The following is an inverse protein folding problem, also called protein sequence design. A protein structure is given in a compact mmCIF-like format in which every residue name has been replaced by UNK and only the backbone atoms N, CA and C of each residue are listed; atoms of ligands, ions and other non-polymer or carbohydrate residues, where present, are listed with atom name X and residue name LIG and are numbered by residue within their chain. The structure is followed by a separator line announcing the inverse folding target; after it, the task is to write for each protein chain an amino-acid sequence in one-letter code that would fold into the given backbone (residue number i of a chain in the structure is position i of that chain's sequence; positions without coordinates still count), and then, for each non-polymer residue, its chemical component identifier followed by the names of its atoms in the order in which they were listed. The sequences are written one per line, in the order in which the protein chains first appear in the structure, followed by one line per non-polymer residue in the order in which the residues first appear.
data_IF_822538189377
#
_entry.id   IF_822538189377
#
_cell.length_a   1.000
_cell.length_b   1.000
_cell.length_c   1.000
_cell.angle_alpha   90.00
_cell.angle_beta   90.00
_cell.angle_gamma   90.00
#
_symmetry.space_group_name_H-M   'P 1'
#
loop_
_entity.id
_entity.type
_entity.pdbx_description
1 polymer ?
#
# COMPACT_ATOMS: atom_id res chain seq x y z
N UNK A 1 -23.67 58.35 16.05
CA UNK A 1 -23.09 57.38 17.08
C UNK A 1 -23.61 56.40 16.41
N UNK A 2 -22.88 55.76 15.16
CA UNK A 2 -23.65 54.99 13.80
C UNK A 2 -21.98 54.55 13.34
N UNK A 3 -21.95 53.54 13.60
CA UNK A 3 -21.07 52.30 12.46
C UNK A 3 -20.27 50.94 13.50
N UNK A 4 -21.27 50.18 13.99
CA UNK A 4 -20.84 48.62 14.51
C UNK A 4 -21.71 47.69 13.69
N UNK A 5 -22.24 47.72 12.72
CA UNK A 5 -22.95 46.40 12.23
C UNK A 5 -22.44 45.66 10.78
N UNK A 6 -21.91 46.44 10.23
CA UNK A 6 -21.24 46.01 8.93
C UNK A 6 -20.20 45.47 9.45
N UNK A 7 -19.17 45.65 9.74
CA UNK A 7 -18.16 44.44 10.20
C UNK A 7 -18.38 42.94 11.03
N UNK A 8 -19.63 42.90 11.66
CA UNK A 8 -20.00 41.73 12.34
C UNK A 8 -20.63 40.65 11.17
N UNK A 9 -21.30 41.50 10.17
CA UNK A 9 -21.91 40.18 9.14
C UNK A 9 -21.10 39.53 8.36
N UNK A 10 -20.01 40.69 7.99
CA UNK A 10 -18.99 40.05 7.51
C UNK A 10 -18.08 39.22 7.36
N UNK A 11 -17.81 39.11 8.58
CA UNK A 11 -17.10 38.04 9.23
C UNK A 11 -18.06 36.70 9.79
N UNK A 12 -18.91 37.09 10.19
CA UNK A 12 -20.15 35.63 10.02
C UNK A 12 -20.51 34.91 8.37
N UNK A 13 -20.36 35.53 7.61
CA UNK A 13 -20.36 34.96 6.21
C UNK A 13 -19.19 34.53 5.43
N UNK A 14 -17.80 34.75 6.32
CA UNK A 14 -16.34 34.80 5.68
C UNK A 14 -16.63 33.29 6.38
N UNK A 15 -16.76 33.28 7.79
CA UNK A 15 -16.95 31.76 8.30
C UNK A 15 -17.99 31.09 7.51
N UNK A 16 -18.95 31.10 7.07
CA UNK A 16 -19.58 30.33 6.55
C UNK A 16 -19.33 30.08 5.48
N UNK A 17 -19.00 30.80 4.72
CA UNK A 17 -17.92 30.50 3.39
C UNK A 17 -16.74 29.70 3.45
N UNK A 18 -15.71 29.25 4.47
CA UNK A 18 -14.84 28.93 4.75
C UNK A 18 -15.71 27.10 4.92
N UNK A 19 -16.45 27.17 6.22
CA UNK A 19 -17.56 25.66 6.63
C UNK A 19 -17.92 25.23 5.22
N UNK A 20 -18.62 25.79 4.12
CA UNK A 20 -18.95 25.55 2.75
C UNK A 20 -17.80 24.64 1.87
N UNK A 21 -16.49 25.83 1.85
CA UNK A 21 -15.80 25.19 0.93
C UNK A 21 -15.23 23.61 1.84
N UNK A 22 -14.39 23.77 3.24
CA UNK A 22 -14.26 22.89 3.88
C UNK A 22 -15.48 20.94 3.64
N UNK A 23 -16.62 21.84 3.46
CA UNK A 23 -17.40 21.03 3.34
C UNK A 23 -17.44 19.97 2.14
N UNK A 24 -17.11 21.11 0.89
CA UNK A 24 -17.40 20.84 -0.59
C UNK A 24 -15.85 20.06 -0.57
N UNK A 25 -14.32 20.24 -0.41
CA UNK A 25 -13.59 19.17 -0.37
C UNK A 25 -14.53 18.10 -0.30
N UNK A 26 -14.25 16.67 -1.16
CA UNK A 26 -13.94 16.09 -1.04
C UNK A 26 -13.48 15.11 -0.27
N UNK A 27 -14.25 15.10 1.27
CA UNK A 27 -12.94 13.74 1.78
C UNK A 27 -11.89 12.92 1.18
N UNK A 28 -10.76 13.17 0.72
CA UNK A 28 -9.84 11.95 0.03
C UNK A 28 -10.55 10.92 0.63
N UNK A 29 -10.98 9.84 0.26
CA UNK A 29 -11.44 8.58 0.59
C UNK A 29 -10.00 8.30 0.52
N UNK A 30 -9.00 8.65 1.42
CA UNK A 30 -8.00 7.00 1.89
C UNK A 30 -8.51 6.07 1.55
N UNK A 31 -8.53 5.37 0.49
CA UNK A 31 -8.03 3.71 0.05
C UNK A 31 -7.51 3.45 0.67
N UNK A 32 -7.59 2.73 2.33
CA UNK A 32 -6.84 2.31 2.97
C UNK A 32 -6.24 1.06 2.00
N UNK A 33 -4.91 1.71 1.59
CA UNK A 33 -4.05 0.98 1.06
C UNK A 33 -3.26 -0.50 1.52
N UNK A 34 -3.32 -1.29 1.54
CA UNK A 34 -3.39 -2.37 2.90
C UNK A 34 -1.75 -2.18 3.04
N UNK A 35 -1.34 -2.29 4.69
CA UNK A 35 0.31 -2.15 5.09
C UNK A 35 0.91 -3.09 4.68
N UNK A 36 2.17 -3.31 4.85
CA UNK A 36 2.93 -4.24 4.77
C UNK A 36 2.55 -5.20 6.24
N UNK A 37 2.12 -4.51 7.01
CA UNK A 37 1.90 -5.64 7.94
C UNK A 37 0.74 -5.61 8.27
N UNK A 38 -0.20 -5.71 6.98
CA UNK A 38 -1.03 -6.81 7.45
C UNK A 38 -0.61 -7.90 6.19
N UNK A 39 0.12 -7.56 5.16
CA UNK A 39 0.52 -8.31 4.23
C UNK A 39 1.27 -9.32 5.02
N UNK A 40 2.33 -8.89 5.72
CA UNK A 40 3.02 -9.84 6.77
C UNK A 40 2.53 -10.63 7.65
N UNK A 41 1.25 -10.04 8.13
CA UNK A 41 0.40 -10.79 8.81
C UNK A 41 -0.08 -12.21 7.97
N UNK A 42 -0.83 -12.02 6.88
CA UNK A 42 -1.34 -12.67 6.28
C UNK A 42 -0.68 -13.81 5.17
N UNK A 43 0.37 -13.03 4.85
CA UNK A 43 0.97 -14.17 3.67
C UNK A 43 2.58 -14.25 4.16
N UNK A 44 2.79 -14.62 5.50
CA UNK A 44 3.86 -15.24 6.46
C UNK A 44 4.87 -16.18 5.72
N UNK A 45 3.72 -17.10 5.73
CA UNK A 45 4.20 -18.53 5.55
C UNK A 45 4.56 -18.87 4.12
N UNK A 46 4.26 -17.81 3.79
CA UNK A 46 5.15 -17.64 2.04
C UNK A 46 6.11 -17.03 1.82
N UNK A 47 6.36 -16.48 2.99
CA UNK A 47 7.64 -15.42 2.41
C UNK A 47 8.72 -16.05 3.58
N UNK A 48 8.80 -16.36 4.44
CA UNK A 48 9.55 -17.03 5.61
C UNK A 48 10.84 -17.77 4.80
N UNK A 49 11.82 -17.78 5.83
CA UNK A 49 13.61 -18.00 4.80
C UNK A 49 12.97 -19.73 5.56
N UNK A 50 12.80 -20.34 6.91
CA UNK A 50 12.50 -21.67 7.22
C UNK A 50 11.33 -22.90 6.64
N UNK A 51 10.37 -21.82 5.79
CA UNK A 51 9.13 -22.78 5.19
C UNK A 51 9.43 -23.13 3.86
N UNK A 52 8.97 -23.88 3.73
CA UNK A 52 9.00 -24.51 2.53
C UNK A 52 8.55 -23.17 1.25
N UNK A 53 8.47 -23.88 -0.40
CA UNK A 53 8.51 -22.88 -1.29
C UNK A 53 7.04 -23.00 -1.81
N UNK A 54 6.09 -22.88 -0.77
CA UNK A 54 4.30 -23.42 -1.40
C UNK A 54 4.35 -22.05 -1.78
N UNK A 55 2.92 -21.83 -2.97
CA UNK A 55 2.83 -20.40 -2.71
C UNK A 55 0.75 -20.00 -2.23
N UNK A 56 0.88 -18.80 -2.00
CA UNK A 56 -0.16 -18.74 -1.57
C UNK A 56 -1.71 -19.36 -2.51
N UNK A 57 -3.17 -19.69 -2.17
CA UNK A 57 -4.08 -19.79 -3.06
C UNK A 57 -4.38 -18.48 -3.29
N UNK A 58 -4.76 -18.59 -4.77
CA UNK A 58 -5.16 -16.78 -5.56
C UNK A 58 -6.32 -16.35 -4.41
N UNK A 59 -7.44 -17.35 -3.98
CA UNK A 59 -8.60 -16.26 -3.21
C UNK A 59 -8.29 -16.26 -1.85
N UNK A 60 -6.97 -16.97 -1.77
CA UNK A 60 -6.58 -16.34 -0.59
C UNK A 60 -6.71 -14.64 0.23
N UNK A 61 -7.33 -14.62 1.44
CA UNK A 61 -7.13 -13.29 2.51
C UNK A 61 -5.57 -12.71 1.79
N UNK A 62 -4.60 -13.13 1.99
CA UNK A 62 -3.12 -12.61 1.71
C UNK A 62 -2.87 -12.37 0.13
N UNK A 63 -3.37 -13.08 -0.49
CA UNK A 63 -3.48 -12.19 -2.18
C UNK A 63 -4.83 -11.79 -2.15
N UNK A 64 -6.04 -11.54 -1.43
CA UNK A 64 -6.84 -10.01 -1.92
C UNK A 64 -5.96 -8.77 -1.37
N UNK A 65 -4.90 -8.59 0.11
CA UNK A 65 -4.17 -7.72 0.11
C UNK A 65 -3.00 -7.19 -0.72
N UNK A 66 -2.56 -8.09 -1.10
CA UNK A 66 -0.80 -8.24 -1.84
C UNK A 66 -1.77 -7.17 -3.68
N UNK A 67 -3.08 -7.89 -3.81
CA UNK A 67 -3.67 -7.11 -4.94
C UNK A 67 -3.91 -5.93 -4.94
N UNK A 68 -4.45 -5.38 -4.07
CA UNK A 68 -4.81 -4.16 -3.10
C UNK A 68 -3.56 -2.98 -2.54
N UNK A 69 -2.62 -3.94 -2.58
CA UNK A 69 -1.29 -2.88 -2.26
C UNK A 69 -0.60 -2.10 -3.27
N UNK A 70 0.29 -1.22 -2.83
CA UNK A 70 1.57 -0.84 -3.33
C UNK A 70 2.73 -1.70 -3.06
N UNK A 71 2.72 -2.99 -4.23
CA UNK A 71 3.66 -3.65 -3.80
C UNK A 71 5.04 -3.27 -4.06
N UNK A 72 5.44 -2.18 -4.88
CA UNK A 72 6.84 -1.65 -4.85
C UNK A 72 7.22 -0.96 -4.04
N UNK A 73 6.05 0.16 -2.87
CA UNK A 73 6.12 0.85 -1.97
C UNK A 73 6.94 -0.13 -0.68
N UNK A 74 6.45 -1.41 -0.45
CA UNK A 74 6.18 -2.63 0.31
C UNK A 74 7.92 -2.77 0.50
N UNK A 75 8.50 -3.17 -0.80
CA UNK A 75 10.03 -2.80 -0.60
C UNK A 75 10.91 -1.95 0.12
N UNK A 76 10.21 -0.96 0.08
CA UNK A 76 11.19 -0.20 0.79
C UNK A 76 10.52 -0.03 2.21
N UNK A 77 9.97 -0.55 2.52
CA UNK A 77 9.14 -0.64 4.07
C UNK A 77 10.17 -1.82 4.57
N UNK A 78 10.02 -2.64 4.40
CA UNK A 78 11.00 -4.24 4.25
C UNK A 78 12.28 -3.72 5.90
N UNK A 79 11.96 -4.18 6.93
CA UNK A 79 12.68 -3.35 7.77
C UNK A 79 13.95 -5.31 7.80
N UNK A 80 15.47 -4.11 8.21
CA UNK A 80 16.28 -5.41 8.45
C UNK A 80 15.72 -6.60 9.18
N UNK A 81 14.71 -6.34 10.28
CA UNK A 81 14.17 -7.33 10.93
C UNK A 81 13.33 -8.19 10.05
N UNK A 82 12.86 -7.33 9.03
CA UNK A 82 11.79 -8.48 8.38
C UNK A 82 12.70 -9.05 7.19
N UNK A 83 13.65 -8.50 6.66
CA UNK A 83 14.34 -9.09 5.61
C UNK A 83 15.17 -10.49 6.75
N UNK A 84 15.63 -10.32 7.85
CA UNK A 84 16.09 -11.15 8.27
C UNK A 84 14.95 -12.57 8.45
N UNK A 85 14.03 -12.28 8.41
CA UNK A 85 12.77 -13.76 8.82
C UNK A 85 12.08 -13.77 7.53
N UNK A 86 12.06 -12.97 6.34
CA UNK A 86 11.71 -13.50 5.43
C UNK A 86 13.14 -13.66 3.63
N UNK A 87 12.55 -14.63 2.35
CA UNK A 87 12.85 -14.45 1.82
C UNK A 87 12.57 -13.35 0.39
N UNK A 88 13.44 -12.67 -0.04
CA UNK A 88 12.79 -11.62 -0.85
C UNK A 88 12.47 -12.02 -2.01
N UNK A 89 12.76 -12.95 -2.80
CA UNK A 89 12.45 -13.74 -3.65
C UNK A 89 11.09 -14.67 -3.63
N UNK A 90 10.89 -14.85 -2.44
CA UNK A 90 9.86 -15.40 -2.07
C UNK A 90 8.37 -14.54 -2.29
N UNK A 91 8.77 -13.60 -1.66
CA UNK A 91 8.08 -12.02 -1.98
C UNK A 91 7.74 -11.52 -3.18
N UNK A 92 8.32 -12.13 -3.96
CA UNK A 92 8.48 -11.32 -5.62
C UNK A 92 7.65 -12.74 -6.04
N UNK A 93 7.57 -14.13 -5.89
CA UNK A 93 6.65 -15.14 -6.06
C UNK A 93 4.93 -14.84 -6.23
N UNK A 94 5.32 -14.55 -4.39
CA UNK A 94 3.57 -14.27 -3.84
C UNK A 94 3.15 -12.81 -4.64
N UNK A 95 3.70 -12.34 -5.15
CA UNK A 95 3.46 -10.63 -5.65
C UNK A 95 2.65 -11.41 -6.88
N UNK A 96 3.47 -12.15 -8.12
CA UNK A 96 3.52 -12.88 -9.12
C UNK A 96 1.87 -13.98 -9.10
N UNK A 97 1.79 -14.72 -8.14
CA UNK A 97 1.13 -15.50 -7.82
C UNK A 97 -0.51 -14.49 -7.95
N UNK A 98 -0.52 -13.91 -7.21
CA UNK A 98 -1.23 -13.21 -6.86
C UNK A 98 -2.16 -12.44 -7.63
N UNK A 99 -1.63 -11.97 -8.35
CA UNK A 99 -1.26 -10.58 -9.83
C UNK A 99 -1.21 -10.04 -9.29
N UNK A 100 -0.43 -9.23 -8.39
CA UNK A 100 0.04 -7.99 -8.95
C UNK A 100 1.36 -7.91 -8.87
N UNK A 101 2.47 -8.16 -10.02
CA UNK A 101 3.72 -8.87 -9.87
C UNK A 101 4.27 -7.59 -10.35
N UNK A 102 5.65 -7.40 -9.59
CA UNK A 102 6.60 -6.61 -9.14
C UNK A 102 7.18 -6.40 -10.56
N UNK A 103 7.73 -5.29 -11.07
CA UNK A 103 8.20 -5.24 -12.33
C UNK A 103 9.60 -5.69 -12.52
N UNK A 104 10.14 -6.49 -13.48
CA UNK A 104 11.02 -7.03 -13.88
C UNK A 104 12.39 -6.10 -13.85
N UNK A 105 13.01 -6.24 -13.39
CA UNK A 105 14.53 -5.51 -13.19
C UNK A 105 14.29 -4.47 -11.95
N UNK A 106 13.08 -4.25 -11.21
CA UNK A 106 12.99 -3.56 -10.30
C UNK A 106 13.42 -3.94 -9.09
N UNK A 107 14.54 -3.17 -8.05
CA UNK A 107 15.06 -3.55 -7.06
C UNK A 107 14.60 -3.64 -5.32
N UNK A 108 14.04 -4.83 -5.31
CA UNK A 108 13.18 -4.65 -4.00
C UNK A 108 14.18 -5.09 -3.04
N UNK A 109 14.30 -4.13 -1.78
CA UNK A 109 15.25 -4.56 -0.71
C UNK A 109 16.42 -4.59 -0.96
N UNK A 110 17.12 -4.57 -2.32
CA UNK A 110 18.33 -5.52 -2.70
C UNK A 110 18.26 -6.99 -3.49
N UNK A 111 16.89 -6.81 -3.83
CA UNK A 111 16.46 -8.04 -4.67
C UNK A 111 16.02 -7.68 -6.11
N UNK A 112 16.86 -8.13 -7.22
CA UNK A 112 16.99 -7.63 -8.57
C UNK A 112 15.65 -8.33 -9.00
N UNK A 113 14.45 -7.79 -9.48
CA UNK A 113 13.26 -8.70 -9.93
C UNK A 113 13.55 -9.32 -11.33
N UNK A 114 13.71 -11.00 -10.86
CA UNK A 114 14.19 -11.45 -12.01
C UNK A 114 12.89 -11.98 -13.31
N UNK A 115 13.21 -11.88 -14.41
CA UNK A 115 11.91 -12.61 -15.65
C UNK A 115 11.34 -13.94 -14.96
N UNK A 116 10.11 -14.45 -15.38
CA UNK A 116 9.40 -15.59 -15.13
C UNK A 116 10.47 -16.94 -16.22
N UNK A 117 11.03 -17.85 -15.51
CA UNK A 117 11.60 -18.54 -15.70
C UNK A 117 11.05 -19.26 -17.53
N UNK A 118 9.61 -19.04 -17.48
CA UNK A 118 9.01 -19.82 -18.53
C UNK A 118 9.10 -19.27 -19.88
N UNK A 119 9.83 -17.97 -19.73
CA UNK A 119 9.85 -16.64 -20.95
C UNK A 119 11.13 -17.48 -21.80
N UNK A 120 12.11 -18.13 -21.73
CA UNK A 120 13.16 -18.84 -22.80
C UNK A 120 12.97 -20.27 -23.68
N UNK A 121 11.46 -20.52 -23.41
CA UNK A 121 11.18 -21.61 -24.46
C UNK A 121 9.90 -21.02 -25.56
#
# INVERSE_FOLDING_TARGET
MHHTSAARVAGAYLCCLIVVLAASYPSSRSYELESKDDIMHHCRHFMEKHLGNGEPHPHSKGCKFVRQANVAEICHEFTEADRAKIELWKWVKVTRRCGNPLAVGHNCAGYVVQPPANRLM
#
